data_IF_155511048179
#
_entry.id   IF_155511048179
#
_cell.length_a   1.000
_cell.length_b   1.000
_cell.length_c   1.000
_cell.angle_alpha   90.00
_cell.angle_beta   90.00
_cell.angle_gamma   90.00
#
_symmetry.space_group_name_H-M   'P 1'
#
loop_
_entity.id
_entity.type
_entity.pdbx_description
1 polymer ?
#
# COMPACT_ATOMS: atom_id res chain seq x y z
N UNK A 1 32.45 18.79 4.01
CA UNK A 1 30.43 19.21 3.92
C UNK A 1 29.86 19.32 2.83
N UNK A 2 29.65 18.29 2.21
CA UNK A 2 28.92 18.55 0.69
C UNK A 2 28.04 17.22 -0.18
N UNK A 3 27.62 16.10 0.64
CA UNK A 3 27.21 15.31 -0.17
C UNK A 3 26.04 15.22 0.42
N UNK A 4 24.92 15.94 -0.35
CA UNK A 4 23.63 15.62 -1.04
C UNK A 4 23.08 14.86 -0.35
N UNK A 5 22.18 15.81 0.25
CA UNK A 5 20.39 15.45 0.64
C UNK A 5 19.87 15.26 -0.23
N UNK A 6 20.16 13.94 -1.06
CA UNK A 6 19.51 13.40 -2.26
C UNK A 6 18.07 12.59 -1.68
N UNK A 7 16.94 13.16 -1.73
CA UNK A 7 15.85 12.33 -1.27
C UNK A 7 16.29 11.10 -1.51
N UNK A 8 16.38 9.91 -0.71
CA UNK A 8 16.50 8.81 -1.52
C UNK A 8 15.80 8.58 -2.52
N UNK A 9 16.39 7.84 -3.21
CA UNK A 9 16.44 7.48 -4.67
C UNK A 9 14.90 6.28 -3.88
N UNK A 10 13.28 6.73 -4.11
CA UNK A 10 12.60 5.57 -4.10
C UNK A 10 12.81 4.28 -4.70
N UNK A 11 13.16 3.30 -4.28
CA UNK A 11 13.61 1.76 -4.07
C UNK A 11 12.33 1.07 -4.12
N UNK A 12 11.78 1.14 -5.15
CA UNK A 12 10.27 0.40 -4.81
C UNK A 12 10.74 -1.41 -4.73
N UNK A 13 11.35 -1.86 -4.79
CA UNK A 13 12.19 -2.92 -4.00
C UNK A 13 11.86 -2.96 -2.68
N UNK A 14 12.37 -1.95 -2.12
CA UNK A 14 12.40 -2.08 -0.50
C UNK A 14 11.16 -1.40 0.04
N UNK A 15 10.79 -0.72 -0.76
CA UNK A 15 8.77 -0.54 -0.28
C UNK A 15 8.02 -1.77 -0.28
N UNK A 16 8.34 -2.58 -1.38
CA UNK A 16 7.58 -3.90 -1.21
C UNK A 16 8.03 -5.25 -0.80
N UNK A 17 9.45 -5.04 -0.46
CA UNK A 17 10.01 -6.02 0.89
C UNK A 17 9.08 -5.33 1.87
N UNK A 18 9.24 -3.91 2.44
CA UNK A 18 8.72 -3.54 3.50
C UNK A 18 7.66 -4.04 3.80
N UNK A 19 6.36 -3.79 2.87
CA UNK A 19 4.88 -3.70 2.64
C UNK A 19 4.99 -5.50 3.15
N UNK A 20 5.64 -6.75 2.62
CA UNK A 20 5.58 -7.90 2.67
C UNK A 20 5.92 -8.50 3.99
N UNK A 21 7.11 -7.47 4.55
CA UNK A 21 7.25 -7.97 6.45
C UNK A 21 6.61 -7.04 7.25
N UNK A 22 5.31 -6.08 6.51
CA UNK A 22 4.19 -5.65 7.17
C UNK A 22 2.82 -6.03 6.97
N UNK A 23 2.16 -7.02 6.62
CA UNK A 23 0.73 -7.35 5.77
C UNK A 23 -0.33 -6.75 6.43
N UNK A 24 -0.04 -6.84 8.00
CA UNK A 24 -1.13 -6.09 8.61
C UNK A 24 -1.16 -4.44 8.71
N UNK A 25 -0.19 -3.63 8.73
CA UNK A 25 0.09 -2.31 8.21
C UNK A 25 -0.97 -1.97 6.68
N UNK A 26 -0.20 -2.90 6.07
CA UNK A 26 -0.59 -2.45 4.16
C UNK A 26 -1.85 -2.76 4.60
N UNK A 27 -2.72 -3.98 4.81
CA UNK A 27 -4.05 -4.43 4.64
C UNK A 27 -5.08 -2.84 5.65
N UNK A 28 -4.23 -2.37 6.83
CA UNK A 28 -5.03 -1.84 7.47
C UNK A 28 -4.86 -0.21 6.62
N UNK A 29 -3.73 0.15 5.62
CA UNK A 29 -3.98 1.39 5.16
C UNK A 29 -5.52 1.60 3.81
N UNK A 30 -4.71 0.14 3.26
CA UNK A 30 -5.96 -0.44 2.03
C UNK A 30 -7.31 -0.30 2.38
N UNK A 31 -7.52 -0.71 3.45
CA UNK A 31 -9.05 -0.83 4.14
C UNK A 31 -9.55 0.57 4.47
N UNK A 32 -8.34 1.20 4.63
CA UNK A 32 -8.71 2.97 4.94
C UNK A 32 -9.24 3.51 3.90
N UNK A 33 -7.93 3.63 2.81
CA UNK A 33 -8.43 3.74 1.44
C UNK A 33 -9.59 3.84 0.71
N UNK A 34 -9.50 2.31 0.65
CA UNK A 34 -11.00 1.65 -0.35
C UNK A 34 -11.88 2.45 0.80
N UNK A 35 -12.15 2.43 1.82
CA UNK A 35 -13.39 3.15 2.83
C UNK A 35 -13.20 5.09 2.20
N UNK A 36 -12.35 5.66 2.37
CA UNK A 36 -12.74 7.18 1.50
C UNK A 36 -12.85 6.60 -0.02
N UNK A 37 -12.19 5.82 -1.08
CA UNK A 37 -12.60 6.19 -2.27
C UNK A 37 -14.05 5.66 -2.38
N UNK A 38 -14.72 4.78 -1.42
CA UNK A 38 -15.96 4.23 -1.78
C UNK A 38 -17.38 5.47 -0.92
N UNK A 39 -16.24 5.75 -0.11
CA UNK A 39 -17.44 7.22 -0.03
C UNK A 39 -17.33 8.22 -0.35
N UNK A 40 -16.60 8.54 -1.91
CA UNK A 40 -16.62 9.60 -2.90
C UNK A 40 -16.82 8.77 -4.04
N UNK A 41 -16.88 7.20 -4.40
CA UNK A 41 -17.05 6.35 -5.58
C UNK A 41 -18.08 5.22 -5.29
N UNK A 42 -19.43 5.18 -4.91
CA UNK A 42 -19.74 4.08 -4.00
C UNK A 42 -19.80 2.62 -5.11
N UNK A 43 -20.13 2.87 -6.28
CA UNK A 43 -19.65 1.55 -7.24
C UNK A 43 -18.24 1.27 -7.15
N UNK A 44 -16.72 2.07 -6.47
CA UNK A 44 -15.90 1.25 -6.28
C UNK A 44 -15.70 -0.24 -6.01
N UNK A 45 -15.03 -1.10 -6.61
CA UNK A 45 -14.93 -2.32 -6.20
C UNK A 45 -13.88 -2.51 -5.04
N UNK A 46 -14.30 -2.16 -3.99
CA UNK A 46 -13.53 -2.06 -2.62
C UNK A 46 -13.10 -3.45 -2.28
N UNK A 47 -14.23 -4.21 -2.08
CA UNK A 47 -13.87 -5.97 -1.86
C UNK A 47 -12.56 -6.54 -2.65
N UNK A 48 -13.06 -6.19 -3.92
CA UNK A 48 -12.22 -7.08 -4.59
C UNK A 48 -10.69 -6.24 -4.76
N UNK A 49 -10.36 -4.87 -4.22
CA UNK A 49 -9.11 -4.54 -4.03
C UNK A 49 -8.77 -5.14 -2.68
N UNK A 50 -9.38 -5.14 -1.44
CA UNK A 50 -9.08 -5.69 -0.42
C UNK A 50 -8.46 -7.32 -0.55
N UNK A 51 -9.80 -8.53 -1.31
CA UNK A 51 -8.96 -9.27 -1.26
C UNK A 51 -7.70 -9.55 -2.44
N UNK A 52 -7.48 -8.75 -3.54
CA UNK A 52 -6.25 -8.61 -4.21
C UNK A 52 -5.20 -8.22 -3.04
N UNK A 53 -5.16 -7.17 -2.70
CA UNK A 53 -4.43 -7.13 -1.43
C UNK A 53 -3.64 -8.44 -0.93
N UNK A 54 -4.68 -8.56 -0.20
CA UNK A 54 -4.53 -10.51 0.83
C UNK A 54 -3.74 -10.85 0.20
N UNK A 55 -4.50 -11.28 -1.08
CA UNK A 55 -3.70 -12.67 -1.93
C UNK A 55 -2.21 -12.40 -2.29
N UNK A 56 -1.75 -10.70 -2.33
CA UNK A 56 -1.11 -10.51 -2.87
C UNK A 56 0.48 -10.27 -1.35
N UNK A 57 -0.14 -10.65 -0.65
CA UNK A 57 0.59 -9.60 0.86
C UNK A 57 0.10 -11.28 1.47
N UNK A 58 -0.45 -12.77 1.35
CA UNK A 58 -0.63 -13.40 2.19
C UNK A 58 -0.33 -14.71 1.42
N UNK A 59 0.02 -14.70 0.25
CA UNK A 59 0.38 -15.94 -0.70
C UNK A 59 1.73 -15.90 -0.78
#
# INVERSE_FOLDING_TARGET
MGEHSKPGRFNPGALMSWAKAHPKIVSAVVVGVVGVVSAVKPEFPGAAVVAAVHAFLGG
#
